data_IF_157262412326
#
_entry.id   IF_157262412326
#
_cell.length_a   1.000
_cell.length_b   1.000
_cell.length_c   1.000
_cell.angle_alpha   90.00
_cell.angle_beta   90.00
_cell.angle_gamma   90.00
#
_symmetry.space_group_name_H-M   'P 1'
#
loop_
_entity.id
_entity.type
_entity.pdbx_description
1 polymer ?
#
# COMPACT_ATOMS: atom_id res chain seq x y z
N UNK A 1 16.13 -1.89 -8.67
CA UNK A 1 14.47 -1.77 -9.21
C UNK A 1 13.98 -0.55 -7.70
N UNK A 2 12.36 -0.44 -7.71
CA UNK A 2 12.08 0.55 -6.97
C UNK A 2 12.01 -0.03 -5.89
N UNK A 3 12.35 0.61 -4.65
CA UNK A 3 12.36 0.31 -3.16
C UNK A 3 12.93 -1.19 -2.68
N UNK A 4 14.20 -1.31 -3.22
CA UNK A 4 15.10 -2.56 -3.50
C UNK A 4 15.50 -2.45 -1.91
N UNK A 5 15.80 -3.03 -1.22
CA UNK A 5 16.89 -3.07 0.32
C UNK A 5 15.59 -2.96 1.36
N UNK A 6 14.39 -2.41 1.02
CA UNK A 6 12.97 -2.32 2.11
C UNK A 6 12.76 -3.31 2.49
N UNK A 7 12.64 -4.18 3.37
CA UNK A 7 11.76 -4.93 3.88
C UNK A 7 10.86 -4.46 4.84
N UNK A 8 9.78 -5.30 4.26
CA UNK A 8 8.12 -5.22 4.96
C UNK A 8 8.13 -6.34 6.14
N UNK A 9 7.83 -5.42 7.20
CA UNK A 9 7.20 -7.04 8.10
C UNK A 9 5.84 -6.70 8.42
N UNK A 10 5.55 -8.37 7.87
CA UNK A 10 4.25 -8.53 7.78
C UNK A 10 3.68 -8.68 9.49
N UNK A 11 2.19 -8.53 9.36
CA UNK A 11 1.12 -8.43 10.99
C UNK A 11 1.32 -9.75 11.64
N UNK A 12 2.34 -10.74 11.29
CA UNK A 12 2.54 -11.52 11.82
C UNK A 12 4.05 -11.93 12.51
N UNK A 13 4.60 -10.34 12.18
CA UNK A 13 5.71 -10.93 12.77
C UNK A 13 7.29 -11.21 11.30
N UNK A 14 6.85 -12.11 10.52
CA UNK A 14 7.25 -12.28 9.45
C UNK A 14 7.88 -11.31 8.36
N UNK A 15 9.29 -11.69 7.63
CA UNK A 15 9.78 -10.12 7.15
C UNK A 15 9.56 -10.91 5.64
N UNK A 16 9.05 -10.21 4.17
CA UNK A 16 9.70 -9.99 3.13
C UNK A 16 10.29 -8.51 2.60
N UNK A 17 10.52 -8.93 1.14
CA UNK A 17 11.11 -7.85 0.45
C UNK A 17 10.43 -7.07 0.20
N UNK A 18 10.45 -6.05 0.40
CA UNK A 18 9.58 -4.87 -0.14
C UNK A 18 9.35 -5.08 -2.31
N UNK A 19 8.20 -5.47 -2.60
CA UNK A 19 8.15 -5.25 -4.28
C UNK A 19 7.53 -4.17 -4.85
N UNK A 20 7.81 -3.57 -5.06
CA UNK A 20 7.29 -2.01 -6.12
C UNK A 20 5.37 -2.83 -6.84
N UNK A 21 5.66 -3.51 -7.72
CA UNK A 21 4.43 -4.15 -8.19
C UNK A 21 3.58 -4.92 -7.15
N UNK A 22 3.59 -5.26 -6.24
CA UNK A 22 2.90 -5.64 -4.81
C UNK A 22 1.87 -4.03 -4.74
N UNK A 23 2.70 -3.01 -4.73
CA UNK A 23 2.07 -1.75 -4.50
C UNK A 23 1.32 -1.40 -5.73
N UNK A 24 1.70 -1.56 -7.12
CA UNK A 24 1.11 -0.77 -8.01
C UNK A 24 0.00 -1.79 -8.26
N UNK A 25 -0.17 -2.80 -8.10
CA UNK A 25 -0.96 -3.88 -8.64
C UNK A 25 -2.34 -3.85 -7.88
N UNK A 26 -1.83 -3.49 -6.18
CA UNK A 26 -2.73 -3.20 -5.04
C UNK A 26 -3.46 -2.11 -5.21
N UNK A 27 -3.05 -1.16 -5.78
CA UNK A 27 -3.63 0.41 -6.36
C UNK A 27 -4.53 0.41 -7.71
N UNK A 28 -3.97 -0.71 -8.47
CA UNK A 28 -4.86 -1.28 -9.64
C UNK A 28 -5.58 -1.31 -9.48
N UNK A 29 -5.92 -2.35 -8.52
CA UNK A 29 -7.42 -3.36 -7.98
C UNK A 29 -8.60 -2.13 -7.04
N UNK A 30 -7.93 -1.31 -6.78
CA UNK A 30 -8.97 0.20 -6.14
C UNK A 30 -9.31 0.98 -7.40
N UNK A 31 -8.94 0.78 -8.27
CA UNK A 31 -9.63 1.18 -9.85
C UNK A 31 -8.44 2.61 -10.29
N UNK A 32 -7.31 2.60 -9.69
CA UNK A 32 -5.97 3.84 -10.22
C UNK A 32 -5.73 3.40 -11.98
N UNK A 33 -5.86 3.98 -12.26
CA UNK A 33 -4.97 3.72 -13.94
C UNK A 33 -3.54 3.54 -13.87
N UNK A 34 -2.67 3.17 -14.50
CA UNK A 34 -1.70 2.70 -14.88
C UNK A 34 -0.44 4.13 -14.43
N UNK A 35 -0.84 5.19 -14.53
CA UNK A 35 -0.10 6.04 -14.46
C UNK A 35 -0.28 6.53 -13.04
N UNK A 36 -0.95 6.63 -11.95
CA UNK A 36 -1.55 7.20 -11.09
C UNK A 36 -1.08 6.21 -10.17
N UNK A 37 -1.47 5.23 -10.59
CA UNK A 37 -0.84 3.53 -9.84
C UNK A 37 0.65 3.52 -9.47
N UNK A 38 1.29 4.28 -10.53
CA UNK A 38 2.96 4.65 -10.29
C UNK A 38 3.61 5.32 -9.80
N UNK A 39 2.61 6.39 -10.22
CA UNK A 39 3.00 7.77 -9.26
C UNK A 39 2.64 7.90 -7.56
N UNK A 40 1.55 6.92 -7.69
CA UNK A 40 1.36 6.82 -6.40
C UNK A 40 2.35 5.64 -5.07
N UNK A 41 2.55 5.12 -5.89
CA UNK A 41 3.57 4.08 -5.45
C UNK A 41 5.03 4.56 -5.34
N UNK A 42 5.50 5.32 -5.78
CA UNK A 42 6.90 5.79 -5.92
C UNK A 42 7.03 6.78 -4.70
N UNK A 43 5.42 7.76 -4.43
CA UNK A 43 5.64 8.71 -3.43
C UNK A 43 5.20 7.44 -2.16
N UNK A 44 5.04 6.80 -1.98
CA UNK A 44 4.73 6.06 -0.75
C UNK A 44 6.25 5.37 -0.13
N UNK A 45 6.90 5.20 -1.19
CA UNK A 45 8.52 4.81 -1.31
C UNK A 45 8.89 5.81 -0.55
N UNK A 46 9.00 6.74 -0.77
CA UNK A 46 9.73 7.94 -0.29
C UNK A 46 9.50 8.36 0.84
N UNK A 47 8.46 7.97 1.12
CA UNK A 47 7.33 8.34 2.60
C UNK A 47 8.39 6.54 3.67
N UNK A 48 9.02 6.05 2.92
CA UNK A 48 9.25 4.92 4.04
C UNK A 48 10.55 5.04 4.76
N UNK A 49 10.95 5.12 6.06
CA UNK A 49 11.77 5.47 7.29
C UNK A 49 12.62 4.60 6.61
N UNK A 50 13.77 4.78 6.36
CA UNK A 50 15.01 3.55 6.36
C UNK A 50 14.43 2.69 5.29
N UNK A 51 15.57 1.21 6.04
CA UNK A 51 15.48 0.22 5.09
C UNK A 51 14.42 -1.05 5.66
N UNK A 52 13.16 -0.61 6.83
CA UNK A 52 12.40 -1.79 7.13
C UNK A 52 11.11 -0.73 7.60
N UNK A 53 9.77 -1.28 7.05
CA UNK A 53 8.44 -0.96 7.01
C UNK A 53 7.86 -1.88 7.43
N UNK A 54 6.41 -1.44 8.60
CA UNK A 54 5.38 -2.49 9.21
C UNK A 54 4.14 -2.61 8.01
N UNK A 55 3.57 -3.69 7.66
CA UNK A 55 2.64 -3.35 6.80
C UNK A 55 1.22 -2.58 7.28
N UNK A 56 0.98 -2.14 8.17
CA UNK A 56 0.04 -1.21 9.19
C UNK A 56 0.70 0.30 8.41
N UNK A 57 1.97 0.23 8.59
CA UNK A 57 2.63 1.72 8.60
C UNK A 57 2.58 1.91 6.52
N UNK A 58 2.99 0.90 6.41
CA UNK A 58 2.85 0.55 4.79
C UNK A 58 1.56 0.77 4.03
N UNK A 59 0.38 0.11 4.56
CA UNK A 59 -1.00 0.19 4.22
C UNK A 59 -1.38 1.85 4.48
N UNK A 60 -0.69 1.93 5.46
CA UNK A 60 -1.96 3.95 6.06
C UNK A 60 -1.06 4.94 4.94
N UNK A 61 0.19 4.80 4.77
CA UNK A 61 0.73 5.63 3.56
C UNK A 61 -0.07 5.55 1.99
N UNK A 62 -0.34 4.23 2.06
CA UNK A 62 -0.71 4.49 0.63
C UNK A 62 -2.22 4.83 0.60
N UNK A 63 -2.74 4.30 1.33
CA UNK A 63 -4.60 4.97 1.85
C UNK A 63 -4.65 6.19 2.13
N UNK A 64 -3.61 6.77 2.65
CA UNK A 64 -3.01 8.31 2.28
C UNK A 64 -3.35 8.81 0.98
N UNK A 65 -2.27 8.28 0.58
CA UNK A 65 -2.36 8.82 -0.55
C UNK A 65 -3.46 8.63 -1.94
N UNK A 66 -4.56 7.68 -1.93
CA UNK A 66 -5.16 7.07 -2.42
C UNK A 66 -5.95 8.01 -1.66
N UNK A 67 -6.53 8.16 -0.21
CA UNK A 67 -7.90 9.70 -0.03
C UNK A 67 -6.92 11.08 -0.96
N UNK A 68 -5.68 11.40 -0.68
CA UNK A 68 -5.19 12.89 -1.32
C UNK A 68 -6.23 12.79 -2.84
N UNK A 69 -5.31 11.46 -3.57
CA UNK A 69 -5.45 11.29 -4.89
C UNK A 69 -7.16 11.39 -5.81
N UNK A 70 -7.62 10.45 -4.95
CA UNK A 70 -8.79 10.49 -5.44
C UNK A 70 -9.79 9.34 -4.39
N UNK A 71 -10.99 10.36 -3.39
CA UNK A 71 -11.44 9.20 -2.51
C UNK A 71 -12.18 7.82 -2.86
N UNK A 72 -12.47 7.91 -4.08
CA UNK A 72 -13.41 6.92 -4.28
C UNK A 72 -12.51 5.72 -4.92
N UNK A 73 -11.04 5.87 -4.80
CA UNK A 73 -10.00 4.50 -4.94
C UNK A 73 -9.75 4.27 -3.31
N UNK A 74 -9.42 5.20 -2.27
CA UNK A 74 -9.55 4.97 -1.16
C UNK A 74 -10.49 3.64 -0.40
N UNK A 75 -11.81 3.89 -0.95
CA UNK A 75 -13.00 3.70 -0.53
C UNK A 75 -12.86 2.22 -1.18
N UNK A 76 -12.65 2.16 -2.56
CA UNK A 76 -12.41 0.99 -3.57
C UNK A 76 -11.30 -0.19 -2.90
N UNK A 77 -10.12 0.24 -2.13
CA UNK A 77 -9.27 -0.42 -1.52
C UNK A 77 -9.39 -0.75 -0.32
N UNK A 78 -10.23 -0.46 0.39
CA UNK A 78 -11.15 -0.80 1.41
C UNK A 78 -11.78 -2.01 1.28
N UNK A 79 -12.53 -1.84 -0.12
CA UNK A 79 -13.57 -2.71 -0.29
C UNK A 79 -12.87 -3.83 -0.24
N UNK A 80 -11.83 -3.87 -1.07
CA UNK A 80 -11.11 -5.11 -1.83
C UNK A 80 -10.05 -5.63 -0.61
N UNK A 81 -9.48 -5.07 0.47
CA UNK A 81 -8.52 -5.58 1.35
C UNK A 81 -10.08 -6.16 2.43
N UNK A 82 -10.96 -5.82 2.66
CA UNK A 82 -11.68 -6.79 3.14
C UNK A 82 -12.47 -7.68 2.80
N UNK A 83 -13.29 -8.17 1.43
CA UNK A 83 -12.93 -9.07 0.83
C UNK A 83 -12.27 -10.16 0.27
N UNK A 84 -10.38 -9.69 0.34
CA UNK A 84 -10.05 -10.64 -0.40
C UNK A 84 -9.07 -11.29 1.12
N UNK A 85 -8.43 -9.86 2.30
CA UNK A 85 -7.38 -10.75 3.35
C UNK A 85 -8.40 -10.51 4.60
N UNK A 86 -10.19 -10.32 4.54
CA UNK A 86 -10.35 -10.43 5.35
C UNK A 86 -10.38 -9.44 6.66
N UNK A 87 -10.02 -7.98 6.83
CA UNK A 87 -9.39 -7.29 7.43
C UNK A 87 -10.23 -6.14 8.03
N UNK A 88 -10.32 -5.82 8.88
CA UNK A 88 -10.88 -4.42 9.27
C UNK A 88 -10.29 -3.41 9.19
N UNK A 89 -9.07 -2.98 8.13
CA UNK A 89 -8.27 -1.92 8.13
C UNK A 89 -9.18 -0.87 8.61
N UNK A 90 -9.94 -0.24 8.47
CA UNK A 90 -10.21 0.97 8.76
C UNK A 90 -10.53 0.85 10.85
N UNK A 91 -10.79 -0.10 11.19
CA UNK A 91 -10.57 -0.04 12.68
C UNK A 91 -9.38 -0.40 13.23
N UNK A 92 -8.39 -1.11 12.17
CA UNK A 92 -6.65 -1.68 12.67
C UNK A 92 -5.75 -0.60 12.63
N UNK A 93 -6.27 0.93 11.91
CA UNK A 93 -5.28 1.99 10.98
C UNK A 93 -5.38 3.11 12.46
#
# INVERSE_FOLDING_TARGET
MFGEGITVVKRDGSKEPFIYEKVVVSLLKAGADVAAARRIALRVICQIPGSEVDAKTLTRLILNELKAANPQWYHNWIVFDRAVKRRETEKEL
#
